data_IF_829571419526
#
_entry.id   IF_829571419526
#
_cell.length_a   1.000
_cell.length_b   1.000
_cell.length_c   1.000
_cell.angle_alpha   90.00
_cell.angle_beta   90.00
_cell.angle_gamma   90.00
#
_symmetry.space_group_name_H-M   'P 1'
#
loop_
_entity.id
_entity.type
_entity.pdbx_description
1 polymer ?
#
# COMPACT_ATOMS: atom_id res chain seq x y z
N UNK A 1 16.23 -29.54 19.66
CA UNK A 1 15.18 -30.16 19.01
C UNK A 1 13.41 -29.22 19.41
N UNK A 2 13.44 -28.63 20.12
CA UNK A 2 12.02 -27.38 20.56
C UNK A 2 11.94 -26.34 19.08
N UNK A 3 13.08 -25.94 19.22
CA UNK A 3 13.14 -24.30 18.06
C UNK A 3 12.99 -24.99 17.07
N UNK A 4 13.31 -26.24 16.11
CA UNK A 4 12.80 -25.80 15.23
C UNK A 4 11.17 -26.52 14.86
N UNK A 5 10.38 -27.57 15.88
CA UNK A 5 9.16 -27.71 16.17
C UNK A 5 8.61 -25.70 15.85
N UNK A 6 8.75 -25.01 16.14
CA UNK A 6 8.18 -23.50 16.69
C UNK A 6 8.81 -22.92 15.10
N UNK A 7 9.68 -23.09 14.39
CA UNK A 7 9.61 -22.64 13.45
C UNK A 7 8.91 -23.33 12.22
N UNK A 8 8.54 -24.11 12.06
CA UNK A 8 7.92 -25.17 11.19
C UNK A 8 6.75 -24.67 11.04
N UNK A 9 5.93 -24.58 12.34
CA UNK A 9 4.96 -24.33 12.75
C UNK A 9 4.27 -22.78 12.88
N UNK A 10 5.36 -21.72 12.69
CA UNK A 10 5.24 -20.48 12.05
C UNK A 10 5.10 -20.40 11.04
N UNK A 11 5.89 -21.27 9.88
CA UNK A 11 6.38 -21.36 8.43
C UNK A 11 4.52 -21.82 7.97
N UNK A 12 4.41 -23.00 8.36
CA UNK A 12 2.88 -23.64 8.18
C UNK A 12 1.56 -22.59 8.26
N UNK A 13 1.62 -21.68 9.25
CA UNK A 13 0.67 -20.34 9.88
C UNK A 13 0.50 -19.14 8.26
N UNK A 14 2.23 -18.94 8.02
CA UNK A 14 2.44 -18.24 7.89
C UNK A 14 1.86 -18.43 5.79
N UNK A 15 2.30 -20.32 5.65
CA UNK A 15 2.23 -20.26 4.43
C UNK A 15 0.28 -20.39 4.31
N UNK A 16 -0.36 -21.34 5.30
CA UNK A 16 -1.96 -20.85 4.93
C UNK A 16 -2.19 -19.48 5.40
N UNK A 17 -2.00 -18.81 5.71
CA UNK A 17 -2.24 -17.05 5.47
C UNK A 17 -1.98 -16.55 4.25
N UNK A 18 -0.95 -16.89 3.62
CA UNK A 18 -0.29 -16.42 2.03
C UNK A 18 -1.76 -17.14 0.93
N UNK A 19 -1.96 -18.47 1.49
CA UNK A 19 -2.81 -19.01 0.29
C UNK A 19 -4.10 -18.42 0.38
N UNK A 20 -4.43 -18.40 1.87
CA UNK A 20 -5.90 -17.27 2.13
C UNK A 20 -5.83 -15.94 1.49
N UNK A 21 -4.77 -15.12 1.50
CA UNK A 21 -4.82 -13.93 0.80
C UNK A 21 -4.60 -13.99 -0.75
N UNK A 22 -4.29 -15.29 -1.08
CA UNK A 22 -3.83 -15.54 -2.93
C UNK A 22 -5.38 -15.72 -2.96
N UNK A 23 -6.20 -16.39 -2.49
CA UNK A 23 -7.34 -16.88 -3.14
C UNK A 23 -8.67 -15.72 -2.47
N UNK A 24 -8.88 -14.92 -1.92
CA UNK A 24 -9.12 -13.49 -1.82
C UNK A 24 -8.26 -12.87 -2.77
N UNK A 25 -7.65 -12.43 -3.19
CA UNK A 25 -6.57 -11.61 -4.24
C UNK A 25 -7.91 -12.23 -5.50
N UNK A 26 -7.58 -13.36 -5.88
CA UNK A 26 -8.61 -14.16 -7.02
C UNK A 26 -10.08 -13.58 -7.03
N UNK A 27 -10.35 -13.69 -5.71
CA UNK A 27 -11.85 -13.46 -5.95
C UNK A 27 -11.86 -12.48 -6.12
N UNK A 28 -11.14 -11.37 -5.72
CA UNK A 28 -11.83 -10.05 -5.80
C UNK A 28 -11.26 -9.50 -7.12
N UNK A 29 -9.99 -9.75 -7.71
CA UNK A 29 -10.20 -9.90 -9.43
C UNK A 29 -11.19 -10.19 -10.36
N UNK A 30 -12.39 -11.43 -9.66
CA UNK A 30 -12.99 -12.30 -10.48
C UNK A 30 -14.31 -11.26 -10.52
N UNK A 31 -14.65 -10.36 -9.44
CA UNK A 31 -15.70 -9.46 -9.22
C UNK A 31 -15.88 -8.10 -10.08
N UNK A 32 -16.92 -7.58 -10.28
CA UNK A 32 -16.81 -6.35 -10.56
C UNK A 32 -16.31 -5.51 -9.27
N UNK A 33 -15.79 -4.55 -9.93
CA UNK A 33 -14.71 -3.55 -9.16
C UNK A 33 -15.57 -2.86 -7.94
N UNK A 34 -17.23 -2.47 -8.15
CA UNK A 34 -18.04 -1.91 -7.38
C UNK A 34 -18.41 -2.99 -5.72
N UNK A 35 -18.33 -4.32 -6.89
CA UNK A 35 -18.36 -5.10 -5.23
C UNK A 35 -17.38 -5.35 -4.24
N UNK A 36 -15.99 -5.32 -5.42
CA UNK A 36 -14.86 -6.19 -4.29
C UNK A 36 -14.60 -4.46 -3.60
N UNK A 37 -14.96 -3.24 -4.01
CA UNK A 37 -14.58 -2.32 -3.08
C UNK A 37 -15.59 -1.85 -1.95
N UNK A 38 -16.78 -2.55 -2.28
CA UNK A 38 -18.15 -2.73 -1.02
C UNK A 38 -17.58 -3.75 -0.53
N UNK A 39 -16.66 -4.95 -0.65
CA UNK A 39 -16.11 -6.45 0.27
C UNK A 39 -14.78 -5.44 0.85
N UNK A 40 -14.20 -4.62 0.45
CA UNK A 40 -13.14 -3.72 1.16
C UNK A 40 -13.64 -2.85 2.25
N UNK A 41 -14.47 -2.07 2.01
CA UNK A 41 -15.48 -1.38 2.62
C UNK A 41 -16.26 -2.28 3.90
N UNK A 42 -16.69 -2.93 3.67
CA UNK A 42 -17.43 -4.25 4.83
C UNK A 42 -15.91 -4.26 5.97
N UNK A 43 -15.45 -5.07 5.10
CA UNK A 43 -13.70 -5.84 6.14
C UNK A 43 -13.63 -4.29 6.73
N UNK A 44 -13.27 -3.02 6.50
CA UNK A 44 -12.79 -1.99 7.22
C UNK A 44 -13.73 -2.16 8.26
N UNK A 45 -15.12 -1.87 8.24
CA UNK A 45 -16.16 -1.85 9.21
C UNK A 45 -15.74 -2.84 10.23
N UNK A 46 -16.00 -4.70 9.80
CA UNK A 46 -15.14 -5.57 10.47
C UNK A 46 -14.33 -5.36 11.15
N UNK A 47 -12.78 -4.26 11.00
CA UNK A 47 -11.65 -4.50 11.10
C UNK A 47 -11.81 -3.26 12.14
N UNK A 48 -12.44 -2.49 12.11
CA UNK A 48 -12.79 -1.12 12.93
C UNK A 48 -13.66 -1.77 14.25
N UNK A 49 -14.53 -2.61 14.09
CA UNK A 49 -15.37 -3.30 15.53
C UNK A 49 -14.39 -4.17 16.46
N UNK A 50 -13.31 -5.25 15.22
CA UNK A 50 -12.66 -6.27 16.03
C UNK A 50 -11.56 -5.61 16.64
N UNK A 51 -10.68 -4.55 16.14
CA UNK A 51 -9.42 -4.51 16.62
C UNK A 51 -9.60 -2.85 16.93
N UNK A 52 -9.62 -3.37 18.78
CA UNK A 52 -9.72 -2.24 19.47
C UNK A 52 -8.84 -1.00 19.81
N UNK A 53 -7.43 -1.81 19.50
CA UNK A 53 -6.60 -1.05 20.04
C UNK A 53 -6.08 0.28 18.65
N UNK A 54 -6.57 -0.58 17.70
CA UNK A 54 -6.35 0.58 16.39
C UNK A 54 -7.45 1.60 16.67
N UNK A 55 -8.52 0.74 16.62
CA UNK A 55 -9.88 2.14 16.77
C UNK A 55 -9.62 2.68 18.18
N UNK A 56 -9.31 2.47 19.08
CA UNK A 56 -8.68 3.49 19.77
C UNK A 56 -7.77 4.64 19.45
N UNK A 57 -6.42 4.23 18.69
CA UNK A 57 -5.87 5.36 18.45
C UNK A 57 -6.23 5.85 17.22
N UNK A 58 -7.17 5.36 16.81
CA UNK A 58 -7.55 6.31 15.53
C UNK A 58 -8.51 7.21 16.00
N UNK A 59 -8.96 6.90 17.17
CA UNK A 59 -10.00 8.11 18.05
C UNK A 59 -9.20 9.23 18.98
N UNK A 60 -8.29 8.61 19.30
CA UNK A 60 -7.30 9.54 19.97
C UNK A 60 -6.34 10.50 18.91
N UNK A 61 -6.01 9.83 17.77
CA UNK A 61 -5.08 10.98 17.06
C UNK A 61 -6.01 12.15 16.27
N UNK A 62 -7.40 11.72 16.00
CA UNK A 62 -8.59 12.17 15.86
C UNK A 62 -9.03 13.18 16.47
N UNK A 63 -9.00 12.91 18.07
CA UNK A 63 -9.28 13.97 18.83
C UNK A 63 -8.26 14.51 19.75
N UNK A 64 -7.27 14.50 19.30
CA UNK A 64 -5.83 15.32 19.58
C UNK A 64 -5.94 16.52 18.08
N UNK A 65 -6.49 15.93 16.99
CA UNK A 65 -6.01 16.85 15.83
C UNK A 65 -7.64 18.08 15.91
N UNK A 66 -8.89 17.40 16.19
CA UNK A 66 -10.31 17.85 15.96
C UNK A 66 -10.96 18.24 17.04
N UNK A 67 -10.42 17.29 18.40
CA UNK A 67 -11.47 17.47 19.28
C UNK A 67 -12.11 18.89 20.08
N UNK A 68 -11.20 20.14 19.97
CA UNK A 68 -11.79 21.85 19.79
C UNK A 68 -12.88 21.73 19.07
N UNK A 69 -12.44 21.35 17.72
CA UNK A 69 -13.70 21.82 16.64
C UNK A 69 -14.86 21.04 16.45
N UNK A 70 -14.56 19.75 16.61
CA UNK A 70 -15.50 18.76 16.16
C UNK A 70 -16.44 18.36 17.02
N UNK A 71 -17.67 17.49 17.21
CA UNK A 71 -18.21 16.62 18.39
C UNK A 71 -17.59 15.29 18.24
N UNK A 72 -17.92 14.72 19.68
CA UNK A 72 -17.26 13.02 19.68
C UNK A 72 -18.00 11.77 18.79
N UNK A 73 -19.58 12.98 18.09
CA UNK A 73 -20.10 11.89 17.48
C UNK A 73 -19.04 11.59 15.69
N UNK A 74 -18.71 12.97 15.54
CA UNK A 74 -17.93 13.56 14.01
C UNK A 74 -16.45 12.37 13.86
N UNK A 75 -15.98 12.24 15.69
CA UNK A 75 -14.89 11.91 15.60
C UNK A 75 -15.06 10.83 15.19
N UNK A 76 -15.85 9.44 16.17
CA UNK A 76 -16.10 8.19 15.56
C UNK A 76 -16.69 7.82 14.23
N UNK A 77 -17.53 8.65 13.60
CA UNK A 77 -17.57 8.91 12.12
C UNK A 77 -16.87 8.59 11.25
N UNK A 78 -15.75 9.49 11.88
CA UNK A 78 -14.49 10.01 10.87
C UNK A 78 -13.27 8.72 11.10
N UNK A 79 -13.74 8.05 12.03
CA UNK A 79 -12.79 7.08 12.29
C UNK A 79 -13.07 5.76 11.51
N UNK A 80 -14.57 5.48 12.13
CA UNK A 80 -14.84 4.24 11.41
C UNK A 80 -15.04 4.89 9.32
N UNK A 81 -15.07 5.59 8.92
CA UNK A 81 -14.63 5.89 7.86
C UNK A 81 -13.40 5.79 7.29
N UNK A 82 -12.07 6.23 7.94
CA UNK A 82 -10.79 5.75 7.68
C UNK A 82 -10.73 4.54 7.56
N UNK A 83 -10.87 3.30 8.79
CA UNK A 83 -11.37 2.20 8.36
C UNK A 83 -11.71 1.52 7.03
N UNK A 84 -13.12 1.85 6.42
CA UNK A 84 -13.92 1.27 5.39
C UNK A 84 -13.00 2.22 4.41
N UNK A 85 -12.37 3.35 4.38
CA UNK A 85 -11.41 3.47 3.29
C UNK A 85 -10.09 2.15 3.04
N UNK A 86 -9.29 2.24 4.57
CA UNK A 86 -8.45 1.28 4.42
C UNK A 86 -8.74 0.11 3.67
N UNK A 87 -9.64 -0.88 4.42
CA UNK A 87 -10.04 -1.68 3.76
C UNK A 87 -10.24 -1.49 2.06
N UNK A 88 -10.93 -0.13 1.34
CA UNK A 88 -11.18 -0.15 0.30
C UNK A 88 -9.75 -0.08 -0.59
N UNK A 89 -8.40 0.82 0.01
CA UNK A 89 -7.44 0.59 -0.37
C UNK A 89 -6.50 -0.85 -0.51
N UNK A 90 -7.03 -1.51 0.66
CA UNK A 90 -6.77 -3.36 0.45
C UNK A 90 -6.56 -3.70 -0.47
N UNK A 91 -8.16 -3.56 -1.35
CA UNK A 91 -9.15 -4.34 -2.22
C UNK A 91 -8.32 -3.61 -3.63
N UNK A 92 -8.12 -1.93 -3.86
CA UNK A 92 -7.74 -1.76 -4.60
C UNK A 92 -6.19 -1.75 -5.34
N UNK A 93 -5.88 -2.49 -3.85
CA UNK A 93 -3.99 -2.64 -4.43
C UNK A 93 -3.87 -4.03 -5.20
N UNK A 94 -5.11 -5.14 -4.94
CA UNK A 94 -4.83 -5.81 -5.69
C UNK A 94 -5.35 -5.86 -7.08
N UNK A 95 -6.40 -5.05 -7.58
CA UNK A 95 -7.28 -4.53 -8.79
C UNK A 95 -6.19 -3.96 -9.71
N UNK A 96 -5.26 -3.04 -9.25
CA UNK A 96 -4.07 -2.78 -9.61
C UNK A 96 -3.58 -3.63 -11.01
N UNK A 97 -3.46 -4.80 -10.47
CA UNK A 97 -2.41 -5.32 -11.27
C UNK A 97 -3.72 -6.06 -12.53
N UNK A 98 -4.56 -5.29 -12.74
CA UNK A 98 -5.59 -5.51 -13.58
C UNK A 98 -5.61 -4.17 -14.79
N UNK A 99 -5.00 -2.97 -14.01
CA UNK A 99 -5.14 -1.88 -15.13
C UNK A 99 -3.81 -2.30 -16.07
N UNK A 100 -4.19 -1.48 -16.93
CA UNK A 100 -3.55 -1.42 -18.68
C UNK A 100 -3.52 0.33 -18.51
N UNK A 101 -2.58 0.57 -19.39
CA UNK A 101 -1.76 2.20 -19.28
C UNK A 101 -3.17 2.98 -19.60
N UNK A 102 -4.30 2.45 -20.74
CA UNK A 102 -5.59 3.25 -20.72
C UNK A 102 -6.67 3.36 -19.59
N UNK A 103 -6.57 2.39 -18.52
CA UNK A 103 -7.40 2.40 -17.11
C UNK A 103 -6.70 3.10 -16.83
N UNK A 104 -5.38 3.36 -16.61
CA UNK A 104 -4.40 3.96 -15.32
C UNK A 104 -4.31 5.74 -16.21
N UNK A 105 -4.70 5.82 -17.39
CA UNK A 105 -5.26 7.20 -18.34
C UNK A 105 -6.54 7.85 -17.59
N UNK A 106 -7.38 6.99 -17.81
CA UNK A 106 -8.34 7.36 -17.17
C UNK A 106 -9.05 7.41 -15.76
N UNK A 107 -8.25 7.27 -15.33
CA UNK A 107 -8.03 7.19 -13.31
C UNK A 107 -7.47 8.17 -12.71
N UNK A 108 -6.32 8.41 -13.50
CA UNK A 108 -5.03 9.37 -12.97
C UNK A 108 -5.29 10.42 -13.52
N UNK A 109 -5.67 11.85 -12.74
CA UNK A 109 -5.29 13.37 -13.03
C UNK A 109 -4.44 13.79 -12.43
N UNK A 110 -3.69 14.76 -13.59
CA UNK A 110 -2.55 15.14 -12.94
C UNK A 110 -3.05 16.82 -13.29
N UNK A 111 -2.82 17.15 -11.48
CA UNK A 111 -3.17 18.60 -10.86
C UNK A 111 -1.77 19.38 -10.61
N UNK A 112 -1.68 20.39 -11.34
CA UNK A 112 -0.55 21.45 -10.92
C UNK A 112 0.67 21.46 -12.11
N UNK A 113 1.43 21.93 -11.80
CA UNK A 113 3.02 22.03 -12.70
C UNK A 113 3.42 20.74 -12.08
N UNK A 114 3.28 19.35 -13.04
CA UNK A 114 4.01 18.33 -12.72
C UNK A 114 5.31 19.11 -13.74
N UNK A 115 6.41 19.14 -13.20
CA UNK A 115 7.58 18.95 -14.45
C UNK A 115 7.49 17.67 -15.26
N UNK A 116 6.79 17.78 -16.18
CA UNK A 116 6.91 16.48 -17.50
C UNK A 116 8.50 16.30 -17.64
N UNK A 117 9.03 16.96 -17.40
CA UNK A 117 10.96 16.78 -17.44
C UNK A 117 11.34 16.46 -16.30
N UNK A 118 11.34 15.58 -15.55
CA UNK A 118 11.86 15.56 -14.50
C UNK A 118 13.00 14.46 -15.18
N UNK A 119 12.66 13.83 -15.80
CA UNK A 119 14.31 13.37 -17.21
C UNK A 119 15.15 14.43 -17.88
N UNK A 120 14.37 15.87 -18.00
CA UNK A 120 15.16 16.37 -18.36
C UNK A 120 15.95 17.70 -17.24
N UNK A 121 15.82 17.45 -16.41
CA UNK A 121 16.96 18.42 -15.34
C UNK A 121 18.25 18.41 -15.55
N UNK A 122 18.68 19.72 -15.73
CA UNK A 122 20.01 19.70 -16.27
C UNK A 122 21.11 19.08 -15.28
N UNK A 123 21.86 18.63 -15.39
CA UNK A 123 22.48 17.28 -14.29
C UNK A 123 22.47 16.09 -13.86
N UNK A 124 23.30 15.13 -13.75
CA UNK A 124 23.07 13.65 -13.36
C UNK A 124 22.65 13.52 -12.06
N UNK A 125 21.60 14.30 -11.46
CA UNK A 125 21.08 14.34 -10.43
C UNK A 125 20.37 13.47 -9.91
N UNK A 126 20.54 12.34 -9.13
CA UNK A 126 18.65 11.98 -9.12
C UNK A 126 17.96 12.49 -8.11
N UNK A 127 16.64 12.39 -8.75
CA UNK A 127 15.14 12.85 -7.52
C UNK A 127 14.83 11.93 -6.66
N UNK A 128 14.33 12.94 -5.33
CA UNK A 128 13.62 12.10 -4.17
C UNK A 128 12.42 13.09 -4.30
N UNK A 129 11.95 11.38 -4.57
CA UNK A 129 9.85 11.81 -4.52
C UNK A 129 9.87 11.68 -3.27
N UNK A 130 8.88 12.97 -2.23
CA UNK A 130 8.20 12.79 -1.04
C UNK A 130 6.70 12.10 -0.97
N UNK A 131 6.33 11.18 -0.74
CA UNK A 131 5.29 10.53 -1.18
C UNK A 131 4.60 10.76 0.54
N UNK A 132 2.95 10.84 0.32
CA UNK A 132 2.38 11.12 1.56
C UNK A 132 1.74 9.46 1.83
N UNK A 133 1.53 9.22 2.81
CA UNK A 133 0.30 7.84 3.10
C UNK A 133 -1.39 8.74 2.84
N UNK A 134 -1.54 9.05 1.81
CA UNK A 134 -2.74 9.60 2.06
C UNK A 134 -3.33 9.07 0.05
N UNK A 135 -4.40 8.45 0.46
CA UNK A 135 -4.64 7.70 -0.61
C UNK A 135 -4.24 6.27 -1.18
N UNK A 136 -4.55 5.98 -2.04
CA UNK A 136 -3.46 4.95 -2.65
C UNK A 136 -2.37 4.92 -3.26
N UNK A 137 -1.33 4.49 -2.08
CA UNK A 137 -0.14 5.23 -2.17
C UNK A 137 0.65 4.61 -3.75
N UNK A 138 -0.21 2.77 -3.38
CA UNK A 138 0.70 1.80 -4.32
C UNK A 138 0.21 2.29 -5.87
N UNK A 139 -1.00 3.33 -6.02
CA UNK A 139 -1.48 3.60 -7.67
C UNK A 139 -0.27 5.09 -7.33
N UNK A 140 0.03 5.86 -6.73
CA UNK A 140 0.85 6.61 -7.05
C UNK A 140 2.16 5.86 -7.24
N UNK A 141 2.62 4.99 -6.41
CA UNK A 141 3.61 4.39 -7.38
C UNK A 141 4.16 3.83 -8.66
N UNK A 142 2.91 3.20 -9.03
CA UNK A 142 2.79 2.66 -10.26
C UNK A 142 2.60 3.90 -11.59
N UNK A 143 1.77 4.82 -10.98
CA UNK A 143 2.08 6.26 -11.99
C UNK A 143 3.16 6.56 -12.32
N UNK A 144 4.60 6.83 -11.80
CA UNK A 144 5.72 6.52 -11.47
C UNK A 144 6.37 5.97 -12.90
N UNK A 145 6.11 4.84 -12.50
CA UNK A 145 6.34 3.63 -13.78
C UNK A 145 5.71 4.15 -15.26
N UNK A 146 4.34 4.42 -14.98
CA UNK A 146 3.64 4.72 -16.12
C UNK A 146 3.85 5.83 -16.87
N UNK A 147 4.59 6.76 -15.77
CA UNK A 147 5.56 7.73 -16.95
C UNK A 147 6.81 7.82 -17.10
N UNK A 148 7.43 6.33 -17.35
CA UNK A 148 8.63 5.78 -17.76
C UNK A 148 9.96 6.16 -16.81
N UNK A 149 9.45 6.33 -15.58
CA UNK A 149 10.57 7.03 -14.43
C UNK A 149 11.00 5.82 -14.20
N UNK A 150 12.12 5.37 -14.01
CA UNK A 150 13.16 4.89 -13.16
C UNK A 150 12.92 5.02 -11.63
N UNK A 151 12.56 3.99 -10.75
CA UNK A 151 12.43 4.69 -9.43
C UNK A 151 12.86 3.26 -8.23
N UNK A 152 13.12 3.86 -7.46
CA UNK A 152 13.65 2.99 -6.45
C UNK A 152 12.88 2.90 -4.96
N UNK A 153 11.89 2.25 -4.67
CA UNK A 153 10.77 2.08 -3.49
C UNK A 153 11.66 2.08 -1.89
N UNK A 154 11.89 2.75 -1.16
CA UNK A 154 11.96 2.10 0.12
C UNK A 154 11.15 1.92 1.00
N UNK A 155 11.43 0.68 1.36
CA UNK A 155 10.24 -0.20 2.29
C UNK A 155 10.36 -1.00 3.15
N UNK A 156 10.07 -1.05 4.15
CA UNK A 156 10.41 -2.03 4.93
C UNK A 156 9.69 -3.58 4.70
N UNK A 157 10.18 -4.87 4.48
CA UNK A 157 9.97 -6.05 4.81
C UNK A 157 9.00 -6.70 4.99
N UNK A 158 7.66 -6.91 4.52
CA UNK A 158 6.43 -7.61 5.38
C UNK A 158 7.01 -8.73 6.01
N UNK A 159 6.95 -9.35 7.50
CA UNK A 159 7.44 -10.63 8.25
C UNK A 159 7.25 -11.79 7.96
N UNK A 160 6.13 -11.88 7.11
CA UNK A 160 5.36 -13.45 6.73
C UNK A 160 6.36 -13.49 5.18
N UNK A 161 7.19 -14.32 5.01
CA UNK A 161 8.12 -14.26 3.72
C UNK A 161 7.61 -14.52 2.64
N UNK A 162 6.59 -15.47 2.68
CA UNK A 162 5.58 -15.57 0.88
C UNK A 162 4.76 -14.39 0.62
N UNK A 163 4.41 -13.55 1.74
CA UNK A 163 3.60 -12.28 1.11
C UNK A 163 4.13 -11.42 0.99
N UNK A 164 6.01 -11.16 1.31
CA UNK A 164 6.68 -10.74 1.12
C UNK A 164 7.23 -10.71 -0.36
N UNK A 165 7.16 -12.02 -0.93
CA UNK A 165 7.64 -12.23 -1.91
C UNK A 165 6.25 -12.30 -3.31
N UNK A 166 5.20 -12.46 -2.68
CA UNK A 166 4.24 -12.21 -3.55
C UNK A 166 4.02 -9.86 -4.01
N UNK A 167 4.17 -10.17 -2.82
CA UNK A 167 4.27 -8.23 -2.67
C UNK A 167 5.36 -7.60 -3.56
N UNK A 168 6.62 -8.28 -3.67
CA UNK A 168 7.62 -7.84 -4.41
C UNK A 168 7.20 -8.13 -5.83
N UNK A 169 6.52 -9.64 -6.20
CA UNK A 169 6.11 -9.68 -7.56
C UNK A 169 5.11 -8.47 -7.80
N UNK A 170 4.35 -8.13 -6.76
CA UNK A 170 3.38 -7.06 -7.18
C UNK A 170 3.51 -5.86 -7.71
N UNK A 171 4.82 -5.69 -7.28
CA UNK A 171 5.49 -4.35 -6.98
C UNK A 171 6.64 -4.47 -8.25
N UNK A 172 7.17 -5.17 -8.72
CA UNK A 172 7.93 -5.70 -9.73
C UNK A 172 7.10 -5.65 -10.99
N UNK A 173 5.63 -5.55 -11.08
CA UNK A 173 4.71 -5.62 -12.33
C UNK A 173 4.86 -4.33 -12.36
N UNK A 174 4.65 -3.19 -10.81
CA UNK A 174 4.48 -1.87 -11.23
C UNK A 174 6.19 -1.05 -11.01
N UNK A 175 7.23 -2.03 -10.63
CA UNK A 175 8.75 -1.35 -11.00
C UNK A 175 9.61 -2.50 -11.38
N UNK A 176 10.45 -1.96 -12.70
CA UNK A 176 11.33 -2.75 -13.18
C UNK A 176 13.04 -2.82 -12.52
N UNK A 177 12.84 -2.20 -11.05
CA UNK A 177 14.07 -2.54 -11.07
C UNK A 177 13.97 -2.74 -9.15
N UNK A 178 13.54 -3.19 -8.61
CA UNK A 178 13.56 -3.64 -7.36
C UNK A 178 14.82 -4.21 -6.42
N UNK A 179 15.66 -3.89 -6.18
CA UNK A 179 16.50 -4.37 -5.34
C UNK A 179 16.41 -4.39 -4.21
N UNK A 180 16.18 -5.34 -3.03
CA UNK A 180 15.94 -5.71 -2.05
C UNK A 180 17.56 -5.07 -1.13
N UNK A 181 17.46 -4.05 -0.35
CA UNK A 181 18.88 -3.70 0.19
C UNK A 181 18.79 -4.19 1.86
N UNK A 182 20.11 -4.43 1.93
CA UNK A 182 19.73 -4.66 3.56
C UNK A 182 19.91 -3.47 4.45
N UNK A 183 20.21 -2.33 3.66
CA UNK A 183 19.84 -0.94 5.08
C UNK A 183 19.69 0.25 3.87
N UNK A 184 18.81 1.08 4.05
CA UNK A 184 18.53 2.65 3.43
C UNK A 184 19.60 3.19 3.37
N UNK A 185 20.15 2.65 4.78
CA UNK A 185 22.02 3.90 4.24
C UNK A 185 22.61 3.58 3.54
N UNK A 186 23.10 1.94 3.31
CA UNK A 186 23.27 1.68 2.49
C UNK A 186 23.46 1.90 0.78
N UNK A 187 21.54 1.74 0.79
CA UNK A 187 21.47 2.30 -0.45
C UNK A 187 21.89 3.66 -1.03
N UNK A 188 21.30 4.52 -0.23
CA UNK A 188 21.67 6.00 -0.06
C UNK A 188 23.12 6.32 -0.36
N UNK A 189 24.03 6.13 0.19
CA UNK A 189 25.97 6.28 0.45
C UNK A 189 26.68 5.37 -1.70
N UNK A 190 25.80 4.37 -2.35
CA UNK A 190 26.44 3.73 -3.11
C UNK A 190 25.58 4.65 -4.20
N UNK A 191 24.59 4.81 -4.31
CA UNK A 191 23.50 5.92 -5.47
C UNK A 191 23.15 7.16 -5.48
N UNK A 192 23.42 7.76 -4.68
CA UNK A 192 23.17 9.33 -4.12
C UNK A 192 24.64 9.94 -4.80
N UNK A 193 26.13 9.33 -5.31
CA UNK A 193 27.07 9.65 -6.00
C UNK A 193 27.01 10.38 -7.33
#
# INVERSE_FOLDING_TARGET
MIMNRTLNFKLFIDYCLFLLVRLFEEIICLIPESWALATGRFLGRCAFVLISDRREAAVENLTIAFGKEQSRQWILRTARKSFEHLGMLGVEFFLIRRWDQQEMDKRIVYEGQVPLNLTMMPGNHGILLLASHFGCFEVSAATVKFLGIKTHLIMTPLKNPFLAETLKQLRNILDSQNKQQATLADWCIQNLK
#
